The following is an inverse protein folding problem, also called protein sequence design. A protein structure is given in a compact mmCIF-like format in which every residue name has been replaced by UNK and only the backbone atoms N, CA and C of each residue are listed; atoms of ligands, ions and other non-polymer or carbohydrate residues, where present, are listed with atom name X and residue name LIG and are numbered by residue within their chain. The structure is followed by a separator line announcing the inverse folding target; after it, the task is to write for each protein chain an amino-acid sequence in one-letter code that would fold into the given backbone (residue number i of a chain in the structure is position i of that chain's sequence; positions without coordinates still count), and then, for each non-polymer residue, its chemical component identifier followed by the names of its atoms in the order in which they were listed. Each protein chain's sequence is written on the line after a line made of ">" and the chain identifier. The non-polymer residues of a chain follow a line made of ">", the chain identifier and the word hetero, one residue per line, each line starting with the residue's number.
data_IF_602351552943
#
_entry.id   IF_602351552943
#
_cell.length_a   1.000
_cell.length_b   1.000
_cell.length_c   1.000
_cell.angle_alpha   90.00
_cell.angle_beta   90.00
_cell.angle_gamma   90.00
#
_symmetry.space_group_name_H-M   'P 1'
#
loop_
_entity.id
_entity.type
_entity.pdbx_description
1 polymer ?
#
# COMPACT_ATOMS: atom_id res chain seq x y z
N UNK A 1 -2.52 -19.61 14.54
CA UNK A 1 -1.39 -18.70 13.48
C UNK A 1 -1.11 -19.44 12.45
N UNK A 2 -1.92 -20.76 12.26
CA UNK A 2 -1.69 -21.34 10.77
C UNK A 2 -2.95 -21.10 9.33
N UNK A 3 -3.91 -20.19 9.90
CA UNK A 3 -4.49 -19.74 8.96
C UNK A 3 -4.38 -18.53 8.39
N UNK A 4 -3.65 -17.68 9.38
CA UNK A 4 -2.76 -16.04 8.48
C UNK A 4 -1.58 -16.96 7.43
N UNK A 5 -1.18 -17.78 7.46
CA UNK A 5 0.44 -18.11 6.78
C UNK A 5 -0.16 -19.06 5.70
N UNK A 6 -1.36 -19.59 5.59
CA UNK A 6 -1.63 -20.35 4.60
C UNK A 6 -2.85 -19.33 3.39
N UNK A 7 -3.06 -18.50 4.20
CA UNK A 7 -3.77 -17.13 3.34
C UNK A 7 -3.07 -16.46 2.62
N UNK A 8 -1.75 -16.35 3.43
CA UNK A 8 -0.64 -15.34 2.60
C UNK A 8 0.16 -16.36 1.11
N UNK A 9 0.43 -17.70 1.88
CA UNK A 9 0.48 -18.46 0.60
C UNK A 9 -0.17 -18.77 -0.81
N UNK A 10 -1.64 -18.38 0.22
CA UNK A 10 -2.48 -18.46 -0.90
C UNK A 10 -2.63 -17.07 -1.69
N UNK A 11 -2.38 -16.18 -0.90
CA UNK A 11 -2.26 -14.75 -1.56
C UNK A 11 -0.89 -14.85 -2.84
N UNK A 12 -0.10 -15.29 -2.39
CA UNK A 12 0.94 -15.15 -3.24
C UNK A 12 1.09 -16.10 -4.62
N UNK A 13 0.47 -17.09 -4.35
CA UNK A 13 0.04 -18.18 -5.46
C UNK A 13 -0.81 -17.76 -6.35
N UNK A 14 -2.27 -17.21 -5.92
CA UNK A 14 -2.96 -16.55 -6.79
C UNK A 14 -2.25 -15.09 -7.50
N UNK A 15 -1.75 -14.37 -7.01
CA UNK A 15 -0.79 -13.30 -7.63
C UNK A 15 0.27 -13.70 -8.53
N UNK A 16 1.19 -14.80 -8.56
CA UNK A 16 1.96 -14.92 -9.33
C UNK A 16 0.99 -16.05 -10.21
N UNK A 17 0.10 -16.92 -9.97
CA UNK A 17 -0.18 -17.70 -10.80
C UNK A 17 -1.62 -16.60 -11.87
N UNK A 18 -1.64 -15.06 -12.01
CA UNK A 18 -2.24 -14.54 -12.75
C UNK A 18 -1.95 -14.74 -14.02
N UNK A 19 -2.64 -14.85 -15.26
CA UNK A 19 -2.24 -15.46 -16.33
C UNK A 19 -2.52 -13.87 -17.33
N UNK A 20 -1.80 -13.90 -18.72
CA UNK A 20 -2.17 -12.43 -19.50
C UNK A 20 -1.91 -11.37 -19.25
N UNK A 21 -0.36 -11.07 -19.18
CA UNK A 21 -0.05 -9.90 -18.52
C UNK A 21 -0.14 -8.60 -19.28
N UNK A 22 -0.81 -7.77 -19.21
CA UNK A 22 -0.73 -6.75 -19.49
C UNK A 22 0.58 -6.19 -20.44
N UNK A 23 1.46 -6.19 -19.67
CA UNK A 23 2.96 -5.47 -20.05
C UNK A 23 3.94 -6.95 -19.80
N UNK A 24 5.08 -6.76 -20.39
CA UNK A 24 6.09 -7.88 -20.21
C UNK A 24 7.52 -7.21 -20.53
N UNK A 25 8.16 -7.25 -19.55
CA UNK A 25 9.36 -6.92 -19.15
C UNK A 25 9.35 -5.20 -19.65
N UNK A 26 8.24 -4.65 -18.58
CA UNK A 26 8.34 -2.95 -19.36
C UNK A 26 9.63 -2.69 -18.35
N UNK A 27 9.88 -1.41 -19.31
CA UNK A 27 11.31 -0.64 -18.80
C UNK A 27 12.48 -1.73 -18.93
N UNK A 28 12.65 -2.87 -19.19
CA UNK A 28 13.82 -3.65 -19.02
C UNK A 28 14.37 -4.01 -17.42
N UNK A 29 13.34 -3.74 -16.66
CA UNK A 29 13.35 -4.00 -15.37
C UNK A 29 13.64 -2.59 -14.46
N UNK A 30 13.86 -1.99 -15.07
CA UNK A 30 13.53 -0.42 -14.41
C UNK A 30 12.55 0.63 -15.00
N UNK A 31 11.71 0.69 -13.84
CA UNK A 31 9.81 1.84 -14.08
C UNK A 31 10.36 3.00 -13.74
N UNK A 32 11.47 3.53 -13.23
CA UNK A 32 11.95 4.90 -12.87
C UNK A 32 11.51 5.78 -13.91
N UNK A 33 10.62 6.87 -13.06
CA UNK A 33 10.03 7.83 -13.75
C UNK A 33 8.66 7.58 -14.41
N UNK A 34 7.78 6.29 -14.66
CA UNK A 34 7.25 6.00 -15.37
C UNK A 34 6.01 5.99 -14.48
N UNK A 35 4.99 6.52 -15.19
CA UNK A 35 3.08 6.64 -14.76
C UNK A 35 2.74 5.06 -15.13
N UNK A 36 1.93 4.29 -14.45
CA UNK A 36 1.29 3.16 -14.75
C UNK A 36 0.33 2.72 -14.51
N UNK A 37 -0.79 2.38 -15.59
CA UNK A 37 -2.25 2.31 -15.44
C UNK A 37 -2.81 0.90 -15.05
N UNK A 38 -3.94 0.62 -13.89
CA UNK A 38 -4.44 -0.38 -13.35
C UNK A 38 -3.80 -1.07 -14.67
N UNK A 39 -2.95 -2.46 -13.87
CA UNK A 39 -2.80 -3.94 -14.96
C UNK A 39 -2.38 -4.75 -14.19
N UNK A 40 -1.89 -6.11 -14.90
CA UNK A 40 -0.88 -7.24 -14.48
C UNK A 40 0.45 -6.71 -15.44
N UNK A 41 1.71 -6.45 -14.94
CA UNK A 41 2.49 -6.32 -15.16
C UNK A 41 3.60 -7.49 -15.18
N UNK A 42 4.36 -7.89 -15.28
CA UNK A 42 5.25 -9.17 -15.58
C UNK A 42 6.98 -9.29 -15.93
N UNK A 43 8.09 -9.54 -15.01
CA UNK A 43 9.46 -9.64 -15.11
C UNK A 43 9.28 -11.12 -14.70
N UNK A 44 10.60 -11.86 -15.59
CA UNK A 44 11.42 -12.42 -15.41
C UNK A 44 12.60 -12.45 -14.60
N UNK A 45 13.12 -11.03 -14.42
CA UNK A 45 13.88 -10.20 -14.24
C UNK A 45 13.46 -9.50 -12.93
N UNK A 46 14.60 -8.76 -12.04
CA UNK A 46 14.57 -8.18 -10.99
C UNK A 46 13.35 -6.49 -11.83
N UNK A 47 13.79 -5.90 -10.56
CA UNK A 47 13.01 -4.79 -10.60
C UNK A 47 13.35 -3.54 -9.90
N UNK A 48 13.78 -2.83 -10.27
CA UNK A 48 13.92 -1.49 -9.80
C UNK A 48 13.34 -0.08 -10.10
N UNK A 49 13.59 0.38 -9.16
CA UNK A 49 12.58 1.47 -8.86
C UNK A 49 13.42 2.57 -8.15
N UNK A 50 14.36 3.52 -9.20
CA UNK A 50 15.07 4.27 -8.85
C UNK A 50 15.01 6.17 -7.88
N UNK A 51 15.73 6.90 -7.40
CA UNK A 51 15.06 7.86 -6.64
C UNK A 51 14.39 9.00 -7.17
N UNK A 52 14.19 8.84 -8.40
CA UNK A 52 12.78 9.28 -9.42
C UNK A 52 11.41 8.79 -9.11
N UNK A 53 11.46 7.49 -8.80
CA UNK A 53 10.11 6.78 -7.95
C UNK A 53 9.23 6.36 -9.37
N UNK A 54 8.33 6.24 -8.78
CA UNK A 54 7.13 5.81 -10.14
C UNK A 54 6.24 5.88 -10.03
N UNK A 55 4.73 6.63 -10.84
CA UNK A 55 3.55 6.73 -9.88
C UNK A 55 2.49 5.52 -10.29
N UNK A 56 1.57 5.38 -9.58
CA UNK A 56 0.74 4.23 -9.98
C UNK A 56 -1.22 5.51 -9.98
N UNK A 57 -1.80 5.36 -11.35
CA UNK A 57 -2.55 6.26 -11.71
C UNK A 57 -3.75 5.90 -11.96
N UNK A 58 -4.54 5.65 -11.55
CA UNK A 58 -6.33 4.98 -11.89
C UNK A 58 -6.73 5.12 -10.54
N UNK A 59 -8.18 4.91 -11.06
CA UNK A 59 -9.41 5.34 -10.26
C UNK A 59 -9.47 4.41 -8.44
N UNK A 60 -10.48 4.95 -7.51
CA UNK A 60 -10.33 4.11 -6.48
C UNK A 60 -10.56 2.30 -6.49
N UNK A 61 -10.76 1.85 -7.98
CA UNK A 61 -11.16 0.58 -8.21
C UNK A 61 -10.53 -0.06 -9.15
N UNK A 62 -9.16 0.36 -9.24
CA UNK A 62 -8.17 0.45 -10.34
C UNK A 62 -6.99 -0.83 -9.22
N UNK A 63 -6.67 -2.15 -9.86
CA UNK A 63 -5.86 -2.86 -9.52
C UNK A 63 -4.61 -3.32 -10.34
N UNK A 64 -3.60 -3.25 -9.45
CA UNK A 64 -1.91 -3.39 -9.91
C UNK A 64 -1.63 -4.36 -9.09
N UNK A 65 -1.32 -5.56 -9.87
CA UNK A 65 -0.35 -6.53 -10.03
C UNK A 65 1.04 -6.80 -10.96
N UNK A 66 1.77 -7.08 -9.84
CA UNK A 66 3.24 -6.54 -9.94
C UNK A 66 3.74 -8.10 -10.00
N UNK A 67 4.33 -8.83 -11.12
CA UNK A 67 4.47 -10.57 -10.92
C UNK A 67 6.05 -9.81 -11.49
N UNK A 68 7.25 -10.40 -10.14
CA UNK A 68 8.49 -10.06 -10.36
C UNK A 68 8.89 -11.68 -9.93
N UNK A 69 10.03 -12.45 -10.76
CA UNK A 69 10.68 -13.38 -10.61
C UNK A 69 11.71 -13.71 -9.52
N UNK A 70 12.70 -12.64 -9.85
CA UNK A 70 13.81 -12.39 -8.93
C UNK A 70 13.05 -11.21 -7.34
N UNK A 71 14.30 -9.61 -7.23
CA UNK A 71 14.17 -8.79 -6.31
C UNK A 71 13.42 -7.87 -6.96
N UNK A 72 12.97 -7.25 -5.73
CA UNK A 72 12.42 -5.74 -6.17
C UNK A 72 13.47 -4.57 -5.54
N UNK A 73 13.83 -3.97 -5.56
CA UNK A 73 15.26 -2.62 -5.39
C UNK A 73 14.19 -1.02 -5.24
N UNK A 74 13.59 -0.76 -4.33
CA UNK A 74 13.17 0.76 -4.26
C UNK A 74 14.28 1.30 -3.43
N UNK A 75 15.28 2.06 -4.71
CA UNK A 75 16.38 2.30 -4.18
C UNK A 75 16.28 3.71 -3.18
N UNK A 76 17.00 4.23 -2.44
CA UNK A 76 16.69 5.34 -1.11
C UNK A 76 16.75 6.50 -1.41
N UNK A 77 15.59 6.98 -0.97
CA UNK A 77 14.63 8.59 -1.64
C UNK A 77 13.95 8.36 -2.38
N UNK A 78 13.35 6.78 -3.27
CA UNK A 78 12.34 6.63 -4.36
C UNK A 78 10.88 6.83 -3.19
N UNK A 79 10.00 7.21 -4.00
CA UNK A 79 8.70 7.05 -3.94
C UNK A 79 8.10 6.49 -4.80
N UNK A 80 7.14 5.27 -4.30
CA UNK A 80 5.64 4.69 -4.80
C UNK A 80 4.78 6.31 -4.74
N UNK A 81 3.62 6.80 -5.98
CA UNK A 81 3.24 7.88 -5.83
C UNK A 81 1.85 6.93 -6.05
N UNK A 82 0.97 7.76 -5.65
CA UNK A 82 -0.39 7.13 -6.35
C UNK A 82 -1.00 8.50 -6.24
N UNK A 83 -1.99 8.58 -7.89
CA UNK A 83 -2.69 9.35 -8.18
C UNK A 83 -4.00 8.74 -8.75
N UNK A 84 -4.73 9.96 -8.96
CA UNK A 84 -6.09 9.98 -9.71
C UNK A 84 -7.34 8.75 -9.06
N UNK A 85 -6.96 9.08 -7.38
CA UNK A 85 -7.68 7.93 -6.64
C UNK A 85 -7.52 6.76 -6.15
N UNK A 86 -6.18 6.16 -6.88
CA UNK A 86 -5.59 4.90 -6.75
C UNK A 86 -5.19 4.40 -5.33
N UNK A 87 -5.74 2.96 -4.58
CA UNK A 87 -5.45 2.87 -3.11
C UNK A 87 -4.32 1.68 -3.27
N UNK A 88 -3.33 2.27 -1.81
CA UNK A 88 -2.64 1.24 -1.35
C UNK A 88 -3.02 0.00 -1.69
N UNK A 89 -4.94 -0.54 -1.02
CA UNK A 89 -5.12 -1.98 -0.93
C UNK A 89 -5.08 -2.90 -1.54
N UNK A 90 -5.44 -1.95 -3.13
CA UNK A 90 -5.02 -2.39 -4.18
C UNK A 90 -4.15 -2.99 -5.26
N UNK A 91 -3.02 -2.78 -4.43
CA UNK A 91 -1.96 -2.44 -5.33
C UNK A 91 -0.82 -4.27 -4.65
N UNK A 92 -0.76 -4.95 -5.19
CA UNK A 92 -0.35 -6.00 -4.94
C UNK A 92 1.20 -6.33 -5.61
N UNK A 93 2.07 -6.50 -5.06
CA UNK A 93 3.88 -6.64 -5.24
C UNK A 93 4.15 -7.83 -5.22
N UNK A 94 4.00 -9.32 -5.74
CA UNK A 94 4.47 -10.12 -6.02
C UNK A 94 6.01 -10.89 -6.70
N UNK A 95 6.61 -11.24 -5.06
CA UNK A 95 7.91 -10.91 -5.00
C UNK A 95 9.09 -12.18 -5.65
N UNK A 96 9.78 -12.95 -6.44
CA UNK A 96 10.05 -14.53 -5.97
C UNK A 96 11.25 -14.21 -5.53
N UNK A 97 12.01 -13.11 -5.40
CA UNK A 97 13.47 -13.12 -4.48
C UNK A 97 13.15 -12.28 -3.58
N UNK A 98 13.85 -11.05 -2.92
CA UNK A 98 13.58 -10.28 -1.68
C UNK A 98 13.27 -9.06 -2.03
N UNK A 99 12.15 -8.55 -1.31
CA UNK A 99 12.23 -6.44 -2.11
C UNK A 99 13.45 -6.42 -0.71
N UNK A 100 13.78 -4.61 -0.85
CA UNK A 100 14.78 -3.88 -0.35
C UNK A 100 13.95 -2.72 -0.43
N UNK A 101 13.35 -2.31 0.56
CA UNK A 101 13.20 -0.48 0.77
C UNK A 101 14.33 0.22 1.50
N UNK A 102 15.12 1.26 0.31
CA UNK A 102 16.29 1.89 0.82
C UNK A 102 16.18 2.67 2.05
N UNK A 103 16.95 3.54 2.05
CA UNK A 103 16.80 4.36 3.52
C UNK A 103 16.01 5.46 3.08
N UNK A 104 15.08 6.36 3.67
CA UNK A 104 13.77 7.25 3.92
C UNK A 104 13.10 7.00 2.45
N UNK A 105 12.94 5.78 2.03
CA UNK A 105 12.18 5.21 0.93
C UNK A 105 10.47 5.59 0.91
N UNK A 106 9.64 5.74 -0.06
CA UNK A 106 7.84 5.29 -0.03
C UNK A 106 7.62 3.92 -0.45
N UNK A 107 6.93 3.23 -0.18
CA UNK A 107 6.51 2.23 -0.75
C UNK A 107 5.16 2.18 -0.31
N UNK A 108 4.23 1.86 -1.07
CA UNK A 108 2.34 1.86 -1.27
C UNK A 108 2.19 0.84 -1.79
N UNK A 109 1.32 -0.57 -0.96
CA UNK A 109 0.82 -1.42 -1.43
C UNK A 109 0.87 -2.59 -0.86
N UNK A 110 0.21 -3.97 -1.04
CA UNK A 110 0.75 -5.54 -0.32
C UNK A 110 1.79 -5.99 -0.92
N UNK A 111 3.11 -6.17 -0.14
CA UNK A 111 4.21 -6.70 -0.73
C UNK A 111 3.96 -8.73 -0.16
N UNK A 112 4.27 -9.27 -1.57
CA UNK A 112 4.01 -10.97 -1.52
C UNK A 112 5.09 -11.23 -1.76
N UNK A 113 6.30 -11.14 -0.82
CA UNK A 113 7.50 -11.67 -0.91
C UNK A 113 8.46 -13.43 -0.61
N UNK A 114 9.03 -13.49 -1.24
CA UNK A 114 8.88 -15.65 -1.46
C UNK A 114 10.05 -15.34 -0.30
N UNK A 115 11.01 -14.44 -0.12
CA UNK A 115 12.14 -14.81 0.91
C UNK A 115 11.94 -13.30 1.88
N UNK A 116 12.56 -12.34 2.01
CA UNK A 116 13.09 -11.85 2.85
C UNK A 116 12.39 -10.36 2.44
N UNK A 117 12.15 -9.45 3.26
CA UNK A 117 11.81 -8.18 2.81
C UNK A 117 12.57 -7.20 3.92
N UNK A 118 13.30 -6.21 3.10
CA UNK A 118 14.80 -5.51 4.10
C UNK A 118 14.30 -4.00 4.17
N UNK A 119 13.71 -3.46 5.72
CA UNK A 119 13.60 -1.72 5.12
C UNK A 119 14.60 -1.17 6.12
N UNK A 120 14.94 -0.18 5.04
CA UNK A 120 16.15 0.20 5.54
C UNK A 120 16.28 1.30 6.40
N UNK A 121 17.29 2.51 6.78
CA UNK A 121 16.46 3.27 8.02
C UNK A 121 15.49 4.23 7.22
N UNK A 122 14.41 4.65 8.08
CA UNK A 122 13.78 5.60 7.68
C UNK A 122 12.70 5.08 6.36
N UNK A 123 12.90 4.17 6.21
CA UNK A 123 11.85 3.58 4.97
C UNK A 123 10.01 3.42 5.60
N UNK A 124 9.64 3.92 5.06
CA UNK A 124 8.13 3.41 4.94
C UNK A 124 7.54 3.00 3.69
N UNK A 125 6.10 2.19 4.53
CA UNK A 125 5.63 1.02 3.89
C UNK A 125 3.78 1.85 4.15
N UNK A 126 2.94 1.89 3.17
CA UNK A 126 1.60 2.04 3.61
C UNK A 126 1.01 0.88 2.73
N UNK A 127 0.48 -0.09 3.57
CA UNK A 127 0.16 -1.42 3.09
C UNK A 127 0.53 -2.55 4.17
N UNK A 128 0.98 -3.87 3.53
CA UNK A 128 1.47 -4.88 4.32
C UNK A 128 2.74 -5.22 3.75
N UNK A 129 3.35 -6.05 4.65
CA UNK A 129 4.55 -6.63 4.31
C UNK A 129 4.59 -8.07 4.44
N UNK A 130 4.73 -8.99 3.70
CA UNK A 130 3.80 -10.29 3.73
C UNK A 130 5.55 -11.03 3.20
N UNK A 131 5.65 -11.41 4.27
CA UNK A 131 7.36 -11.98 3.61
C UNK A 131 7.61 -14.10 4.32
N UNK A 132 7.63 -14.93 3.56
CA UNK A 132 7.73 -16.10 3.63
C UNK A 132 8.58 -16.46 4.79
N UNK A 133 9.69 -15.91 4.71
CA UNK A 133 11.09 -16.28 5.83
C UNK A 133 10.88 -15.37 6.73
N UNK A 134 11.33 -13.62 6.39
CA UNK A 134 11.71 -12.45 7.28
C UNK A 134 11.72 -11.37 6.81
N UNK A 135 10.89 -10.15 7.78
CA UNK A 135 10.74 -9.02 7.54
C UNK A 135 11.80 -8.63 8.61
N UNK A 136 12.67 -7.41 8.27
CA UNK A 136 13.96 -6.66 8.93
C UNK A 136 13.61 -5.46 8.77
N UNK A 137 13.44 -4.83 9.85
CA UNK A 137 12.84 -2.95 9.85
C UNK A 137 14.07 -2.07 10.55
N UNK A 138 14.58 -0.90 10.42
CA UNK A 138 15.45 -0.64 10.85
C UNK A 138 14.87 1.03 10.57
N UNK A 139 14.06 1.76 11.85
CA UNK A 139 13.37 2.71 12.47
C UNK A 139 12.67 3.21 11.28
N UNK A 140 12.07 1.81 10.87
CA UNK A 140 10.73 2.17 9.38
C UNK A 140 9.10 2.44 9.88
N UNK A 141 8.45 2.66 9.77
CA UNK A 141 7.37 2.69 9.40
C UNK A 141 6.33 1.46 8.91
N UNK A 142 5.36 1.09 9.27
CA UNK A 142 4.56 0.26 8.59
C UNK A 142 3.08 1.02 8.75
N UNK A 143 2.50 1.66 8.28
CA UNK A 143 1.03 1.91 7.90
C UNK A 143 -0.48 1.16 7.31
N UNK A 144 -1.26 0.90 7.99
CA UNK A 144 -2.10 -0.15 6.81
C UNK A 144 -3.07 0.83 6.09
N UNK A 145 -3.24 0.81 5.08
CA UNK A 145 -4.66 1.76 4.78
C UNK A 145 -5.57 1.41 4.65
N UNK A 146 -6.14 2.64 5.47
CA UNK A 146 -7.53 2.57 6.03
C UNK A 146 -7.43 3.01 7.51
N UNK A 147 -6.39 3.49 7.93
CA UNK A 147 -6.20 4.61 9.39
C UNK A 147 -6.06 5.97 9.10
N UNK A 148 -7.06 6.68 9.07
CA UNK A 148 -6.63 8.11 8.80
C UNK A 148 -6.50 8.45 10.21
N UNK A 149 -5.21 8.19 10.53
CA UNK A 149 -4.40 8.97 11.92
C UNK A 149 -4.91 10.59 11.56
N UNK A 150 -5.95 10.96 12.36
CA UNK A 150 -5.55 12.46 12.48
C UNK A 150 -5.21 12.51 14.10
N UNK A 151 -3.79 12.88 13.66
CA UNK A 151 -2.86 12.50 14.63
C UNK A 151 -3.19 14.05 15.16
N UNK A 152 -3.78 14.22 15.84
CA UNK A 152 -4.06 16.19 16.26
C UNK A 152 -3.20 16.42 17.76
N UNK A 153 -1.84 15.53 17.82
CA UNK A 153 -1.24 15.65 19.18
C UNK A 153 0.33 15.80 18.89
N UNK A 154 0.64 16.67 18.59
CA UNK A 154 2.19 17.43 18.18
C UNK A 154 2.10 18.53 18.03
N UNK A 155 1.29 19.50 18.66
CA UNK A 155 1.90 21.09 19.73
C UNK A 155 0.56 21.33 20.66
N UNK A 156 1.09 21.66 21.64
CA UNK A 156 0.32 21.70 23.02
C UNK A 156 -0.45 22.72 22.95
N UNK A 157 -1.05 23.88 21.88
CA UNK A 157 -1.65 24.91 21.80
C UNK A 157 -2.77 25.22 20.63
N UNK A 158 -3.11 24.04 19.81
CA UNK A 158 -4.39 24.59 18.76
C UNK A 158 -5.60 24.26 19.35
N UNK A 159 -6.27 25.10 19.74
CA UNK A 159 -7.66 24.63 19.91
C UNK A 159 -8.34 24.82 18.20
N UNK A 160 -8.61 23.45 17.71
CA UNK A 160 -9.66 23.69 16.43
C UNK A 160 -11.08 23.56 16.74
N UNK A 161 -11.61 24.81 16.57
CA UNK A 161 -13.03 24.99 16.38
C UNK A 161 -13.63 24.87 15.30
N UNK A 162 -14.14 23.49 14.85
CA UNK A 162 -14.64 23.17 13.56
C UNK A 162 -16.23 23.14 13.68
N UNK A 163 -16.96 23.95 12.99
CA UNK A 163 -18.52 23.82 13.02
C UNK A 163 -18.48 23.65 11.51
N UNK A 164 -19.80 22.90 11.14
CA UNK A 164 -20.55 22.08 10.27
C UNK A 164 -20.23 20.63 9.50
N UNK A 165 -21.14 19.90 9.56
CA UNK A 165 -22.44 19.80 10.17
C UNK A 165 -22.66 18.09 10.15
N UNK A 166 -23.81 18.05 11.35
CA UNK A 166 -24.72 16.56 11.54
C UNK A 166 -25.57 17.67 12.56
N UNK A 167 -26.44 19.01 11.93
CA UNK A 167 -27.87 18.94 12.33
C UNK A 167 -28.85 18.94 11.90
N UNK A 168 -29.88 17.80 12.52
CA UNK A 168 -30.81 17.37 11.84
C UNK A 168 -31.79 16.50 12.24
N UNK A 169 -31.14 14.96 12.56
CA UNK A 169 -31.69 14.22 12.63
C UNK A 169 -31.50 13.31 14.29
N UNK A 170 -30.97 13.59 15.44
CA UNK A 170 -31.11 13.01 16.65
C UNK A 170 -31.89 13.95 17.29
N UNK A 171 -32.02 15.33 17.48
CA UNK A 171 -33.30 15.91 17.90
C UNK A 171 -34.74 15.73 17.24
N UNK A 172 -34.96 15.23 16.20
CA UNK A 172 -36.13 15.06 15.64
C UNK A 172 -36.82 13.11 16.43
N UNK A 173 -35.93 12.53 16.65
CA UNK A 173 -35.96 11.29 17.13
C UNK A 173 -36.38 11.36 18.45
N UNK A 174 -35.72 12.35 19.69
CA UNK A 174 -36.10 12.16 20.97
C UNK A 174 -37.90 13.22 21.23
N UNK A 175 -37.72 13.91 20.24
CA UNK A 175 -39.27 14.40 20.78
C UNK A 175 -40.65 13.63 20.36
N UNK A 176 -40.17 12.78 19.33
CA UNK A 176 -41.30 12.18 19.37
C UNK A 176 -41.54 11.06 20.30
N UNK A 177 -40.89 10.57 21.01
CA UNK A 177 -40.87 9.81 21.88
C UNK A 177 -41.37 9.97 23.37
N UNK A 178 -41.51 11.36 23.56
CA UNK A 178 -41.81 12.18 24.37
C UNK A 178 -43.22 12.67 24.90
N UNK A 179 -43.96 12.95 23.68
CA UNK A 179 -45.60 12.63 23.66
C UNK A 179 -46.25 11.92 23.55
N UNK A 180 -45.88 10.60 23.56
CA UNK A 180 -46.91 9.21 24.23
C UNK A 180 -46.61 8.57 25.50
N UNK A 181 -46.08 9.80 26.37
CA UNK A 181 -46.32 8.66 28.11
C UNK A 181 -46.97 9.77 29.30
N UNK A 182 -47.40 11.25 28.31
CA UNK A 182 -48.69 11.73 29.78
C UNK A 182 -49.84 12.19 28.79
#
# INVERSE_FOLDING_TARGET
>A
MTTAISDMETAYTDAAGRTNPDETELGAGDITSMTLEPGLYKWGTGLLISAAGVTLSGNSSGVWIFQIAQDLDLASGAHVVLSDGAQASNIFWQVGGQTTLGTTSVMKGIILCKTAIVMETGASLEGKALAQTAVTMDASLVNTSGTSIIDTLSSPLVIVVAVVAVVGIAALYLARKVIWKK
#
